data_IF_755319938773
#
_entry.id   IF_755319938773
#
_cell.length_a   1.000
_cell.length_b   1.000
_cell.length_c   1.000
_cell.angle_alpha   90.00
_cell.angle_beta   90.00
_cell.angle_gamma   90.00
#
_symmetry.space_group_name_H-M   'P 1'
#
loop_
_entity.id
_entity.type
_entity.pdbx_description
1 polymer ?
#
# COMPACT_ATOMS: atom_id res chain seq x y z
N UNK A 1 14.81 -3.36 -12.96
CA UNK A 1 13.90 -4.30 -13.26
C UNK A 1 13.15 -4.40 -12.21
N UNK A 2 11.53 -5.02 -12.72
CA UNK A 2 10.38 -4.77 -11.79
C UNK A 2 10.31 -6.47 -11.70
N UNK A 3 9.43 -6.77 -10.65
CA UNK A 3 8.55 -8.32 -10.75
C UNK A 3 7.80 -8.60 -9.70
N UNK A 4 6.80 -9.13 -9.84
CA UNK A 4 5.52 -9.61 -9.24
C UNK A 4 5.73 -11.10 -8.73
N UNK A 5 5.77 -11.23 -7.72
CA UNK A 5 5.87 -12.01 -7.14
C UNK A 5 4.61 -12.87 -6.02
N UNK A 6 4.16 -14.11 -6.17
CA UNK A 6 3.84 -14.68 -5.15
C UNK A 6 4.42 -15.02 -3.98
N UNK A 7 3.68 -14.56 -2.90
CA UNK A 7 4.44 -14.70 -0.78
C UNK A 7 5.23 -15.89 -1.19
N UNK A 8 4.91 -17.35 -1.68
CA UNK A 8 5.94 -18.40 -1.63
C UNK A 8 7.13 -18.45 -2.29
N UNK A 9 7.75 -16.72 -3.24
CA UNK A 9 8.66 -16.44 -3.78
C UNK A 9 8.51 -17.20 -5.32
N UNK A 10 7.50 -17.65 -6.15
CA UNK A 10 7.27 -17.83 -7.41
C UNK A 10 6.67 -16.34 -8.20
N UNK A 11 7.74 -16.14 -8.99
CA UNK A 11 7.93 -14.85 -9.85
C UNK A 11 6.98 -15.05 -10.62
N UNK A 12 5.61 -14.33 -11.13
CA UNK A 12 4.38 -14.52 -11.73
C UNK A 12 5.21 -13.94 -13.02
N UNK A 13 5.41 -12.17 -13.17
CA UNK A 13 5.95 -11.86 -14.35
C UNK A 13 6.95 -10.68 -13.67
N UNK A 14 7.94 -10.21 -14.79
CA UNK A 14 8.55 -9.13 -14.77
C UNK A 14 8.94 -8.32 -15.68
N UNK A 15 9.50 -7.18 -15.46
CA UNK A 15 9.31 -6.43 -16.75
C UNK A 15 11.03 -5.33 -16.50
N UNK A 16 11.70 -5.22 -17.32
CA UNK A 16 13.10 -4.58 -17.35
C UNK A 16 13.07 -3.44 -17.83
N UNK A 17 13.30 -2.48 -16.82
CA UNK A 17 13.63 -0.91 -16.98
C UNK A 17 14.88 -0.44 -17.72
N UNK A 18 14.76 -0.33 -18.81
CA UNK A 18 16.03 0.12 -20.12
C UNK A 18 16.28 1.67 -19.65
N UNK A 19 15.62 2.33 -19.16
CA UNK A 19 15.51 3.94 -19.14
C UNK A 19 15.49 4.57 -20.44
N UNK A 20 15.05 4.44 -21.67
CA UNK A 20 14.83 4.76 -22.73
C UNK A 20 13.29 4.49 -23.07
N UNK A 21 12.90 5.51 -23.13
CA UNK A 21 10.87 5.82 -23.74
C UNK A 21 10.13 4.35 -23.51
N UNK A 22 9.49 4.22 -22.08
CA UNK A 22 8.04 4.14 -21.65
C UNK A 22 6.89 4.13 -22.78
N UNK A 23 6.93 2.92 -23.48
CA UNK A 23 6.12 3.50 -24.76
C UNK A 23 4.89 4.11 -24.05
N UNK A 24 4.55 3.62 -22.97
CA UNK A 24 3.14 4.21 -22.15
C UNK A 24 3.31 5.11 -21.54
N UNK A 25 3.62 5.96 -21.66
CA UNK A 25 4.19 8.10 -20.72
C UNK A 25 2.87 8.94 -21.00
N UNK A 26 1.94 8.14 -20.70
CA UNK A 26 0.54 8.92 -20.82
C UNK A 26 -0.56 8.50 -19.62
N UNK A 27 -0.25 7.34 -18.84
CA UNK A 27 -0.38 6.63 -17.51
C UNK A 27 1.15 6.12 -16.87
N UNK A 28 0.46 6.89 -16.04
CA UNK A 28 1.67 7.34 -15.08
C UNK A 28 3.13 6.58 -14.89
N UNK A 29 4.41 6.63 -15.15
CA UNK A 29 4.98 5.39 -15.09
C UNK A 29 4.34 4.18 -14.18
N UNK A 30 4.10 4.20 -13.19
CA UNK A 30 3.87 3.92 -11.67
C UNK A 30 2.57 2.44 -12.38
N UNK A 31 1.81 3.24 -12.41
CA UNK A 31 0.69 2.38 -12.67
C UNK A 31 0.66 1.35 -14.01
N UNK A 32 1.59 1.84 -14.82
CA UNK A 32 2.06 0.75 -16.25
C UNK A 32 2.91 -0.20 -15.70
N UNK A 33 4.06 -0.10 -14.68
CA UNK A 33 4.82 -1.08 -14.26
C UNK A 33 4.08 -1.83 -13.01
N UNK A 34 2.93 -1.15 -12.77
CA UNK A 34 2.05 -2.32 -11.73
C UNK A 34 1.21 -3.26 -12.30
N UNK A 35 0.78 -2.49 -13.42
CA UNK A 35 -1.16 -3.03 -14.14
C UNK A 35 0.01 -4.39 -15.23
N UNK A 36 0.99 -3.51 -15.89
CA UNK A 36 1.74 -4.90 -16.77
C UNK A 36 2.13 -6.31 -15.97
N UNK A 37 2.53 -6.48 -15.07
CA UNK A 37 2.66 -7.53 -14.31
C UNK A 37 1.49 -8.06 -13.68
N UNK A 38 0.61 -7.80 -13.26
CA UNK A 38 -0.72 -8.10 -12.94
C UNK A 38 -1.62 -8.63 -14.19
N UNK A 39 -1.31 -8.54 -15.49
CA UNK A 39 -2.06 -9.07 -16.51
C UNK A 39 -2.25 -10.50 -16.15
N UNK A 40 -3.82 -11.19 -16.34
CA UNK A 40 -3.75 -12.81 -16.27
C UNK A 40 -4.08 -12.77 -14.87
N UNK A 41 -3.81 -11.77 -13.75
CA UNK A 41 -4.33 -12.21 -12.71
C UNK A 41 -5.52 -11.51 -11.70
N UNK A 42 -5.96 -10.09 -12.64
CA UNK A 42 -7.28 -9.41 -12.55
C UNK A 42 -8.73 -10.17 -11.68
N UNK A 43 -9.35 -9.34 -11.68
CA UNK A 43 -11.09 -10.39 -11.32
C UNK A 43 -10.67 -11.46 -10.43
N UNK A 44 -9.88 -11.58 -9.17
CA UNK A 44 -9.51 -12.58 -8.50
C UNK A 44 -9.59 -12.27 -6.93
N UNK A 45 -10.10 -11.13 -6.80
CA UNK A 45 -10.26 -10.11 -5.45
C UNK A 45 -8.45 -10.59 -4.92
N UNK A 46 -7.44 -10.65 -5.42
CA UNK A 46 -6.74 -11.46 -4.99
C UNK A 46 -5.92 -9.84 -4.36
N UNK A 47 -4.86 -9.84 -3.41
CA UNK A 47 -4.18 -8.45 -2.58
C UNK A 47 -2.80 -8.35 -3.43
N UNK A 48 -2.58 -7.07 -4.09
CA UNK A 48 -0.84 -6.56 -4.15
C UNK A 48 -0.46 -5.84 -3.35
N UNK A 49 0.47 -5.96 -2.87
CA UNK A 49 1.15 -5.54 -2.08
C UNK A 49 2.39 -4.78 -2.81
N UNK A 50 2.74 -3.53 -2.39
CA UNK A 50 3.30 -2.49 -3.69
C UNK A 50 4.33 -1.59 -2.64
N UNK A 51 5.33 -1.06 -2.97
CA UNK A 51 6.12 -0.17 -2.42
C UNK A 51 5.77 1.53 -2.73
N UNK A 52 6.07 2.26 -2.16
CA UNK A 52 5.77 3.37 -2.02
C UNK A 52 5.89 4.04 -3.82
N UNK A 53 7.12 3.55 -4.17
CA UNK A 53 7.61 4.39 -5.77
C UNK A 53 6.27 3.73 -6.44
N UNK A 54 5.29 2.65 -6.45
CA UNK A 54 4.42 1.84 -7.14
C UNK A 54 2.99 2.50 -6.88
N UNK A 55 2.92 2.39 -5.53
CA UNK A 55 1.41 3.10 -5.18
C UNK A 55 1.01 4.61 -5.17
N UNK A 56 -0.67 4.87 -5.40
CA UNK A 56 -1.02 5.95 -5.47
C UNK A 56 -2.54 5.79 -5.56
N UNK A 57 -3.17 7.11 -5.04
CA UNK A 57 -4.53 6.84 -4.82
C UNK A 57 -5.46 6.54 -6.24
N UNK A 58 -5.11 7.00 -7.33
CA UNK A 58 -5.83 6.59 -8.44
C UNK A 58 -4.95 5.00 -9.19
N UNK A 59 -3.89 4.64 -8.74
CA UNK A 59 -3.99 3.44 -9.29
C UNK A 59 -4.99 2.24 -8.02
N UNK A 60 -4.68 2.84 -6.56
CA UNK A 60 -5.11 1.90 -5.72
C UNK A 60 -7.39 1.92 -6.21
N UNK A 61 -7.61 3.14 -6.53
CA UNK A 61 -8.76 2.71 -7.32
C UNK A 61 -8.96 2.01 -8.37
N UNK A 62 -8.18 1.77 -9.64
CA UNK A 62 -8.17 1.30 -10.74
C UNK A 62 -8.04 -0.08 -10.55
N UNK A 63 -7.42 -0.48 -9.73
CA UNK A 63 -6.84 -1.59 -9.39
C UNK A 63 -8.58 -2.43 -8.59
N UNK A 64 -8.98 -1.64 -7.74
CA UNK A 64 -10.11 -1.67 -6.71
C UNK A 64 -11.52 -2.18 -7.92
N UNK A 65 -11.86 -1.03 -8.84
CA UNK A 65 -12.60 -1.19 -10.30
C UNK A 65 -12.14 -2.58 -10.94
N UNK A 66 -11.26 -3.03 -10.68
CA UNK A 66 -10.72 -4.85 -11.48
C UNK A 66 -10.70 -5.81 -10.53
N UNK A 67 -11.47 -5.72 -9.61
CA UNK A 67 -11.63 -6.58 -8.33
C UNK A 67 -9.93 -7.01 -7.45
N UNK A 68 -9.23 -5.97 -7.59
CA UNK A 68 -7.65 -6.01 -6.94
C UNK A 68 -7.77 -5.77 -5.93
N UNK A 69 -7.07 -5.88 -4.78
CA UNK A 69 -6.94 -5.27 -3.53
C UNK A 69 -5.12 -5.20 -3.73
N UNK A 70 -5.56 -3.64 -2.95
CA UNK A 70 -3.88 -2.92 -3.06
C UNK A 70 -3.66 -2.54 -1.89
N UNK A 71 -2.55 -2.85 -1.19
CA UNK A 71 -1.58 -2.53 0.33
C UNK A 71 -0.67 -2.23 -0.41
N UNK A 72 -0.18 -0.58 0.08
CA UNK A 72 0.68 0.17 0.01
C UNK A 72 1.75 0.71 1.04
N UNK A 73 3.09 1.16 1.27
CA UNK A 73 3.24 2.74 1.88
C UNK A 73 2.65 3.45 1.48
N UNK A 74 2.14 5.21 1.26
CA UNK A 74 1.88 6.18 0.28
C UNK A 74 3.31 7.53 0.74
N UNK A 75 3.56 7.93 -0.42
CA UNK A 75 4.61 9.02 0.44
C UNK A 75 3.58 10.00 0.42
N UNK A 76 3.24 11.23 1.42
CA UNK A 76 2.72 12.14 1.69
C UNK A 76 2.15 12.74 0.53
N UNK A 77 3.53 13.98 0.00
CA UNK A 77 3.49 14.39 -1.61
C UNK A 77 2.71 13.85 -2.47
N UNK A 78 2.49 12.35 -2.29
CA UNK A 78 1.11 11.62 -3.06
C UNK A 78 -0.37 11.19 -3.28
N UNK A 79 -0.28 11.81 -1.65
CA UNK A 79 -1.67 11.83 -1.02
C UNK A 79 -2.28 13.35 -0.71
N UNK A 80 -1.40 14.77 -1.48
CA UNK A 80 -1.59 15.91 -1.71
C UNK A 80 -1.31 16.33 0.08
N UNK A 81 -0.57 17.34 -0.14
CA UNK A 81 0.07 18.22 1.48
C UNK A 81 -0.85 18.56 1.98
N UNK A 82 -2.35 19.20 1.36
CA UNK A 82 -3.74 19.48 1.92
C UNK A 82 -4.34 18.64 2.82
N UNK A 83 -3.73 16.90 2.13
CA UNK A 83 -4.66 16.30 2.88
C UNK A 83 -4.90 16.16 4.41
N UNK A 84 -6.23 15.76 5.03
CA UNK A 84 -6.36 16.23 6.28
C UNK A 84 -5.54 14.74 7.29
N UNK A 85 -5.28 13.93 6.32
CA UNK A 85 -4.41 12.89 7.34
C UNK A 85 -2.79 12.92 6.73
N UNK A 86 -2.81 13.89 5.78
CA UNK A 86 -1.10 14.43 6.11
C UNK A 86 -0.79 15.53 7.07
N UNK A 87 -1.60 16.24 7.62
CA UNK A 87 -1.79 17.60 8.36
C UNK A 87 -1.79 17.10 9.87
N UNK A 88 -2.47 15.64 10.09
CA UNK A 88 -2.40 15.02 11.85
C UNK A 88 -1.47 14.70 12.71
N UNK A 89 -1.26 15.74 13.35
CA UNK A 89 -0.17 15.33 14.39
C UNK A 89 -0.53 14.47 15.21
N UNK A 90 0.11 13.34 14.89
CA UNK A 90 -0.08 11.84 15.81
C UNK A 90 1.44 11.73 16.88
N UNK A 91 0.79 11.34 18.23
CA UNK A 91 1.55 10.78 18.99
C UNK A 91 1.85 9.48 18.70
N UNK A 92 3.06 8.81 19.43
CA UNK A 92 3.39 7.52 18.79
C UNK A 92 2.46 6.80 19.53
N UNK A 93 2.49 5.45 18.77
CA UNK A 93 1.16 4.84 18.71
C UNK A 93 0.11 4.49 18.40
N UNK A 94 -0.53 6.08 18.22
CA UNK A 94 -1.51 6.81 17.99
C UNK A 94 -1.85 6.52 16.17
N UNK A 95 -3.31 6.71 15.24
CA UNK A 95 -3.29 5.97 14.43
C UNK A 95 -4.71 7.16 13.28
N UNK A 96 -4.18 7.30 12.42
CA UNK A 96 -5.27 8.43 11.77
C UNK A 96 -6.10 7.57 10.73
N UNK A 97 -7.30 7.59 9.92
CA UNK A 97 -7.47 7.33 8.41
C UNK A 97 -8.88 7.84 7.91
N UNK A 98 -8.77 8.25 6.64
CA UNK A 98 -9.91 8.14 5.94
C UNK A 98 -10.19 7.32 5.01
N UNK A 99 -10.99 7.31 4.30
CA UNK A 99 -11.94 6.65 3.56
C UNK A 99 -12.66 7.23 2.76
N UNK A 100 -12.56 6.88 1.45
CA UNK A 100 -12.96 8.10 0.16
C UNK A 100 -14.32 7.23 -0.33
N UNK A 101 -15.15 7.69 -0.90
CA UNK A 101 -16.57 7.16 -1.84
C UNK A 101 -15.74 5.68 -2.79
N UNK A 102 -15.28 5.44 -3.11
CA UNK A 102 -14.26 4.37 -3.83
C UNK A 102 -13.75 3.55 -3.13
N UNK A 103 -14.12 3.82 -1.64
CA UNK A 103 -13.36 2.56 -0.85
C UNK A 103 -12.15 2.82 -0.90
N UNK A 104 -11.17 3.28 -1.50
CA UNK A 104 -9.82 3.94 -0.95
C UNK A 104 -9.55 4.57 0.40
N UNK A 105 -9.07 3.54 1.19
CA UNK A 105 -8.55 4.10 2.66
C UNK A 105 -6.98 4.43 2.78
N UNK A 106 -6.92 5.78 3.12
CA UNK A 106 -5.76 6.39 4.04
C UNK A 106 -5.42 6.49 5.21
N UNK A 107 -4.77 5.14 5.60
CA UNK A 107 -4.15 5.00 7.69
C UNK A 107 -2.61 5.84 7.56
N UNK A 108 -2.70 6.75 8.30
CA UNK A 108 -1.54 7.22 9.18
C UNK A 108 -1.53 6.56 10.60
N UNK A 109 0.07 5.97 10.49
CA UNK A 109 0.25 5.59 12.23
C UNK A 109 1.88 6.40 12.36
N UNK A 110 1.97 6.53 13.37
CA UNK A 110 3.05 6.80 14.19
C UNK A 110 4.03 5.52 14.89
N UNK A 111 4.93 5.52 14.37
CA UNK A 111 5.79 4.72 14.82
C UNK A 111 7.01 5.43 15.66
N UNK A 112 8.43 5.16 15.11
CA UNK A 112 9.12 6.42 15.35
C UNK A 112 8.76 7.48 14.31
N UNK A 113 8.44 7.13 13.48
CA UNK A 113 8.24 7.92 12.50
C UNK A 113 6.71 7.68 11.68
N UNK A 114 6.15 9.06 10.78
CA UNK A 114 5.16 8.68 10.50
C UNK A 114 5.12 7.62 8.96
N UNK A 115 4.04 7.20 9.38
CA UNK A 115 3.85 5.76 8.33
C UNK A 115 2.34 5.73 7.64
N UNK A 116 2.24 6.30 6.78
CA UNK A 116 1.12 6.42 5.83
C UNK A 116 1.22 5.17 4.81
N UNK A 117 -0.36 4.47 5.01
CA UNK A 117 -0.66 3.59 4.58
C UNK A 117 -1.84 3.74 3.13
N UNK A 118 -1.83 3.18 1.97
CA UNK A 118 -2.65 2.97 1.34
C UNK A 118 -3.17 2.01 0.71
N UNK A 119 -4.56 1.31 1.11
CA UNK A 119 -5.47 0.19 1.17
C UNK A 119 -6.98 0.12 0.79
N UNK A 120 -7.08 -1.09 0.08
CA UNK A 120 -8.53 -0.73 -1.07
C UNK A 120 -9.43 -2.56 0.01
N UNK A 121 -8.23 -3.52 0.49
CA UNK A 121 -8.89 -4.42 1.52
C UNK A 121 -10.35 -3.94 2.23
N UNK A 122 -11.15 -4.35 2.26
CA UNK A 122 -12.62 -4.22 3.41
C UNK A 122 -11.86 -4.33 5.01
N UNK A 123 -11.12 -5.06 4.95
CA UNK A 123 -10.74 -5.40 6.61
C UNK A 123 -9.93 -4.37 7.37
N UNK A 124 -9.80 -3.66 6.59
CA UNK A 124 -8.68 -2.29 6.96
C UNK A 124 -9.18 -1.21 7.49
N UNK A 125 -9.22 -0.69 8.78
CA UNK A 125 -9.47 0.05 9.37
C UNK A 125 -8.56 0.92 9.82
N UNK A 126 -8.76 2.57 10.25
CA UNK A 126 -7.64 3.19 11.11
C UNK A 126 -7.76 3.20 12.58
N UNK A 127 -7.65 1.19 13.04
CA UNK A 127 -7.40 0.91 14.62
C UNK A 127 -6.22 0.13 14.80
N UNK A 128 -5.34 0.12 16.03
CA UNK A 128 -4.57 -0.37 16.38
C UNK A 128 -5.37 -2.38 16.96
N UNK A 129 -4.26 -3.24 16.55
CA UNK A 129 -4.00 -4.36 16.66
C UNK A 129 -2.83 -4.98 17.84
N UNK A 130 -3.08 -5.61 18.85
CA UNK A 130 -2.30 -6.37 19.03
C UNK A 130 -0.95 -7.40 18.48
N UNK A 131 0.04 -7.09 18.17
CA UNK A 131 1.05 -8.08 17.57
C UNK A 131 1.61 -9.19 18.09
N UNK A 132 0.87 -9.99 19.66
CA UNK A 132 1.55 -10.77 20.70
C UNK A 132 2.87 -10.56 20.92
N UNK A 133 3.61 -9.33 20.42
CA UNK A 133 5.14 -9.33 20.74
C UNK A 133 5.23 -8.66 21.83
N UNK A 134 6.04 -8.32 22.55
CA UNK A 134 6.52 -7.21 23.20
C UNK A 134 7.71 -6.35 22.72
N UNK A 135 7.63 -5.72 23.21
CA UNK A 135 8.90 -4.22 22.99
C UNK A 135 10.60 -5.31 24.34
N UNK A 136 11.31 -4.55 23.91
CA UNK A 136 12.73 -4.31 25.27
C UNK A 136 11.97 -4.47 26.56
N UNK A 137 11.04 -3.54 26.66
CA UNK A 137 10.47 -2.91 28.57
C UNK A 137 9.36 -3.81 28.54
N UNK A 138 8.88 -4.86 28.06
CA UNK A 138 7.67 -6.05 28.39
C UNK A 138 6.57 -5.24 27.72
N UNK A 139 6.64 -3.83 26.95
CA UNK A 139 5.28 -3.58 26.85
C UNK A 139 4.88 -4.18 25.74
N UNK A 140 3.10 -4.42 25.10
CA UNK A 140 2.38 -4.97 24.13
C UNK A 140 2.83 -4.05 23.49
N UNK A 141 3.46 -4.66 21.88
CA UNK A 141 3.44 -3.72 20.73
C UNK A 141 1.73 -3.95 19.89
N UNK A 142 1.50 -2.61 19.21
CA UNK A 142 0.18 -1.84 19.02
C UNK A 142 0.69 -1.94 17.31
N UNK A 143 -0.18 -1.96 16.26
CA UNK A 143 -0.01 -1.85 14.95
C UNK A 143 -1.57 -1.99 14.59
N UNK A 144 -1.39 -0.99 13.58
CA UNK A 144 -2.52 -1.05 12.30
C UNK A 144 -2.45 -2.59 11.71
N UNK A 145 -3.60 -3.33 11.58
CA UNK A 145 -4.00 -4.63 10.71
C UNK A 145 -3.16 -4.23 9.42
N UNK A 146 -3.36 -2.91 8.43
CA UNK A 146 -2.79 -2.73 7.41
C UNK A 146 -1.40 -2.65 7.19
N UNK A 147 -0.75 -2.41 8.45
CA UNK A 147 0.90 -2.33 8.85
C UNK A 147 1.68 -4.23 8.57
N UNK A 148 0.57 -4.64 8.95
CA UNK A 148 0.87 -6.17 9.36
C UNK A 148 0.64 -6.91 8.29
N UNK A 149 -0.16 -6.30 7.37
CA UNK A 149 -0.38 -7.38 6.32
C UNK A 149 0.47 -6.86 5.29
N UNK A 150 1.06 -5.51 5.39
CA UNK A 150 1.64 -4.90 4.24
C UNK A 150 3.45 -5.82 4.84
N UNK A 151 3.62 -6.37 5.77
CA UNK A 151 4.90 -6.74 6.29
C UNK A 151 4.91 -8.09 5.97
N UNK A 152 3.89 -8.86 5.81
CA UNK A 152 4.02 -10.26 5.29
C UNK A 152 3.94 -10.33 4.00
N UNK A 153 3.43 -9.17 2.84
CA UNK A 153 3.25 -9.34 1.14
C UNK A 153 4.76 -9.00 0.97
N UNK A 154 5.28 -8.30 2.07
CA UNK A 154 6.70 -7.73 1.54
C UNK A 154 8.10 -8.63 1.62
N UNK A 155 7.80 -9.59 0.72
CA UNK A 155 9.07 -10.31 0.02
C UNK A 155 10.63 -10.09 0.12
#
# INVERSE_FOLDING_TARGET
MYKLAATNGYIWNFVIYTGQQDPMAGLGHAQTVVMNPLDGLEGCYRTVVADNLFTSIPLAKCLLEGDTYLIGTLRSNRAGSGSEVVQKNLRRGEVYGLQNKDGVKLIMWKDKKDVLMVSTRPSHSATVVDTGNTNSKNERIMKPQVVLDYNEGRL
#
